data_IF_263282726449
#
_entry.id   IF_263282726449
#
_cell.length_a   1.000
_cell.length_b   1.000
_cell.length_c   1.000
_cell.angle_alpha   90.00
_cell.angle_beta   90.00
_cell.angle_gamma   90.00
#
_symmetry.space_group_name_H-M   'P 1'
#
loop_
_entity.id
_entity.type
_entity.pdbx_description
1 polymer ?
#
# COMPACT_ATOMS: atom_id res chain seq x y z
N UNK A 1 -7.41 19.41 -21.37
CA UNK A 1 -6.61 18.41 -21.48
C UNK A 1 -6.97 17.50 -21.05
N UNK A 2 -6.41 16.10 -21.74
CA UNK A 2 -6.85 14.44 -21.72
C UNK A 2 -5.38 14.19 -20.92
N UNK A 3 -5.80 13.81 -19.88
CA UNK A 3 -4.55 13.04 -19.24
C UNK A 3 -5.05 11.27 -19.36
N UNK A 4 -4.31 10.69 -19.44
CA UNK A 4 -4.02 9.21 -19.59
C UNK A 4 -3.34 8.57 -18.84
N UNK A 5 -2.40 9.21 -18.08
CA UNK A 5 -1.44 8.38 -17.57
C UNK A 5 -1.42 8.48 -16.06
N UNK A 6 -2.77 8.44 -15.75
CA UNK A 6 -3.17 8.58 -14.16
C UNK A 6 -3.26 6.96 -13.61
N UNK A 7 -2.76 6.12 -13.83
CA UNK A 7 -2.27 4.67 -13.33
C UNK A 7 -0.59 4.95 -12.79
N UNK A 8 0.15 5.79 -13.51
CA UNK A 8 1.27 6.37 -12.60
C UNK A 8 0.40 7.02 -11.28
N UNK A 9 0.01 7.99 -11.74
CA UNK A 9 -0.62 8.94 -10.54
C UNK A 9 -1.53 10.12 -11.12
N UNK A 10 -2.69 10.02 -10.34
CA UNK A 10 -3.90 10.87 -10.63
C UNK A 10 -3.98 12.27 -11.07
N UNK A 11 -3.90 12.99 -12.08
CA UNK A 11 -3.63 13.89 -12.09
C UNK A 11 -4.84 14.68 -11.24
N UNK A 12 -6.29 14.73 -11.96
CA UNK A 12 -7.12 15.23 -10.92
C UNK A 12 -7.48 14.80 -9.54
N UNK A 13 -7.56 15.55 -8.30
CA UNK A 13 -7.53 15.11 -7.05
C UNK A 13 -9.18 15.72 -6.29
N UNK A 14 -9.87 14.58 -6.03
CA UNK A 14 -10.65 15.33 -5.58
C UNK A 14 -10.98 16.50 -4.36
N UNK A 15 -11.61 17.57 -4.34
CA UNK A 15 -11.52 18.84 -3.78
C UNK A 15 -11.77 18.08 -1.98
N UNK A 16 -12.37 17.25 -1.88
CA UNK A 16 -11.98 16.63 -0.48
C UNK A 16 -10.99 16.15 -0.01
N UNK A 17 -10.47 15.42 -1.31
CA UNK A 17 -8.92 14.81 -0.85
C UNK A 17 -7.97 16.01 -0.28
N UNK A 18 -8.07 17.02 -1.26
CA UNK A 18 -7.14 17.92 -0.95
C UNK A 18 -7.42 18.58 0.05
N UNK A 19 -8.92 18.86 0.68
CA UNK A 19 -9.17 19.77 2.00
C UNK A 19 -8.93 18.84 3.19
N UNK A 20 -9.03 17.76 3.34
CA UNK A 20 -8.44 16.38 3.87
C UNK A 20 -7.07 16.68 4.53
N UNK A 21 -6.45 16.81 3.70
CA UNK A 21 -4.63 16.48 3.69
C UNK A 21 -4.43 18.12 3.89
N UNK A 22 -4.59 18.97 3.15
CA UNK A 22 -4.56 20.54 4.17
C UNK A 22 -5.27 20.52 5.44
N UNK A 23 -6.20 20.04 5.83
CA UNK A 23 -6.75 20.02 7.21
C UNK A 23 -6.29 19.52 7.97
N UNK A 24 -5.76 18.60 7.43
CA UNK A 24 -4.60 17.62 8.43
C UNK A 24 -3.54 17.81 8.85
N UNK A 25 -2.95 18.43 7.89
CA UNK A 25 -1.14 19.08 8.02
C UNK A 25 -1.67 20.21 8.55
N UNK A 26 -2.59 20.99 8.74
CA UNK A 26 -2.73 21.90 9.49
C UNK A 26 -3.18 22.20 10.86
N UNK A 27 -3.63 21.01 11.18
CA UNK A 27 -4.67 20.88 12.38
C UNK A 27 -4.44 19.52 13.52
N UNK A 28 -3.53 18.58 12.72
CA UNK A 28 -3.18 17.22 13.42
C UNK A 28 -1.82 16.68 12.81
N UNK A 29 -0.96 17.59 12.39
CA UNK A 29 0.59 17.29 12.34
C UNK A 29 1.40 16.38 14.06
N UNK A 30 0.72 15.41 14.18
CA UNK A 30 0.99 14.60 15.38
C UNK A 30 1.82 13.75 15.37
N UNK A 31 2.15 13.20 15.91
CA UNK A 31 2.69 11.49 16.18
C UNK A 31 1.03 10.70 16.51
N UNK A 32 0.63 10.22 15.87
CA UNK A 32 -0.11 8.90 16.04
C UNK A 32 0.13 7.68 16.57
N UNK A 33 1.35 7.44 16.98
CA UNK A 33 1.31 6.32 17.90
C UNK A 33 1.92 5.94 19.21
N UNK A 34 2.22 7.33 19.59
CA UNK A 34 3.30 7.18 21.13
C UNK A 34 3.11 8.25 22.06
N UNK A 35 1.76 9.02 22.01
CA UNK A 35 1.69 10.16 22.38
C UNK A 35 0.04 9.59 23.21
N UNK A 36 0.34 9.61 24.79
CA UNK A 36 -0.93 9.25 25.79
C UNK A 36 -1.85 11.26 25.42
N UNK A 37 -1.20 12.03 24.75
CA UNK A 37 -2.05 13.54 25.33
C UNK A 37 -3.26 13.47 23.99
N UNK A 38 -4.50 14.26 24.11
CA UNK A 38 -5.77 14.41 23.20
C UNK A 38 -5.04 14.15 21.58
N UNK A 39 -4.13 15.46 21.52
CA UNK A 39 -3.88 15.61 19.67
C UNK A 39 -3.34 13.88 19.25
N UNK A 40 -2.58 13.18 19.98
CA UNK A 40 -2.03 12.12 19.96
C UNK A 40 -3.29 10.74 19.49
N UNK A 41 -4.10 11.16 20.71
CA UNK A 41 -5.13 10.42 20.10
C UNK A 41 -6.36 10.46 19.25
N UNK A 42 -6.47 11.33 18.74
CA UNK A 42 -7.56 12.11 17.82
C UNK A 42 -6.35 11.51 16.36
N UNK A 43 -4.96 11.53 16.27
CA UNK A 43 -4.55 11.38 15.09
C UNK A 43 -4.61 9.66 14.97
N UNK A 44 -4.72 8.94 16.31
CA UNK A 44 -4.55 7.64 16.35
C UNK A 44 -6.02 7.03 15.29
N UNK A 45 -7.08 7.52 16.21
CA UNK A 45 -8.37 7.60 15.63
C UNK A 45 -8.61 7.41 14.09
N UNK A 46 -7.94 9.09 13.46
CA UNK A 46 -8.07 9.20 12.15
C UNK A 46 -7.38 7.82 11.45
N UNK A 47 -6.34 7.23 11.86
CA UNK A 47 -6.10 6.27 11.10
C UNK A 47 -6.43 5.09 11.42
N UNK A 48 -6.82 4.64 12.39
CA UNK A 48 -7.57 3.51 12.87
C UNK A 48 -9.50 3.98 11.85
N UNK A 49 -10.02 4.85 11.39
CA UNK A 49 -11.40 4.91 10.62
C UNK A 49 -10.61 4.71 9.14
N UNK A 50 -9.61 5.08 8.90
CA UNK A 50 -8.90 5.08 7.37
C UNK A 50 -9.07 3.72 7.07
N UNK A 51 -8.54 2.77 8.11
CA UNK A 51 -8.11 1.55 7.93
C UNK A 51 -9.79 0.65 7.72
N UNK A 52 -10.61 1.11 8.76
CA UNK A 52 -11.81 0.80 8.84
C UNK A 52 -12.38 0.59 7.61
N UNK A 53 -12.52 1.83 6.83
CA UNK A 53 -12.86 2.26 5.54
C UNK A 53 -12.48 1.36 4.57
N UNK A 54 -11.30 0.98 4.79
CA UNK A 54 -10.04 0.50 3.53
C UNK A 54 -10.76 -0.99 3.58
N UNK A 55 -10.71 -1.38 5.04
CA UNK A 55 -11.03 -2.79 5.03
C UNK A 55 -12.74 -3.05 4.65
N UNK A 56 -13.50 -1.98 4.79
CA UNK A 56 -14.57 -2.39 4.74
C UNK A 56 -15.36 -2.55 3.12
N UNK A 57 -14.11 -1.48 2.73
CA UNK A 57 -14.32 -1.57 0.94
C UNK A 57 -13.68 -2.87 -0.09
N UNK A 58 -12.64 -3.07 0.43
CA UNK A 58 -12.27 -4.83 0.26
C UNK A 58 -12.50 -5.97 0.85
N UNK A 59 -13.43 -5.80 2.10
CA UNK A 59 -14.38 -7.31 2.56
C UNK A 59 -13.22 -7.72 3.76
N UNK A 60 -12.06 -7.22 3.87
CA UNK A 60 -11.13 -7.51 5.06
C UNK A 60 -12.31 -7.40 6.36
N UNK A 61 -11.69 -9.01 6.95
CA UNK A 61 -12.04 -9.33 8.45
C UNK A 61 -11.72 -8.08 9.33
N UNK A 62 -10.96 -7.30 9.49
CA UNK A 62 -10.30 -6.87 10.31
C UNK A 62 -9.63 -5.20 9.96
N UNK A 63 -9.65 -4.94 10.63
CA UNK A 63 -8.57 -3.35 10.19
C UNK A 63 -7.34 -3.31 10.17
N UNK A 64 -6.90 -4.61 11.29
CA UNK A 64 -5.67 -4.70 11.32
C UNK A 64 -5.04 -5.31 10.64
N UNK A 65 -5.31 -5.74 9.25
CA UNK A 65 -5.09 -6.31 7.70
C UNK A 65 -4.46 -5.21 6.84
N UNK A 66 -5.28 -4.04 7.40
CA UNK A 66 -4.50 -2.77 6.68
C UNK A 66 -3.47 -2.26 7.09
N UNK A 67 -2.21 -2.51 6.02
CA UNK A 67 -1.15 -1.54 6.01
C UNK A 67 -0.67 -0.80 4.78
N UNK A 68 -0.31 1.12 5.77
CA UNK A 68 0.11 1.86 5.83
C UNK A 68 1.56 1.59 4.95
N UNK A 69 1.85 1.60 3.42
CA UNK A 69 3.37 1.36 3.21
C UNK A 69 3.76 3.20 2.48
N UNK A 70 5.01 3.69 2.27
CA UNK A 70 4.95 5.01 1.57
C UNK A 70 4.59 4.81 0.08
N UNK A 71 4.43 3.74 -0.19
CA UNK A 71 3.74 3.40 -2.25
C UNK A 71 3.69 1.93 -2.14
N UNK A 72 3.44 1.73 -3.36
CA UNK A 72 2.81 0.32 -3.74
C UNK A 72 3.89 -0.71 -3.79
N UNK A 73 5.42 0.13 -4.75
CA UNK A 73 6.53 -0.76 -4.68
C UNK A 73 6.68 -1.44 -3.44
N UNK A 74 6.49 -0.10 -2.18
CA UNK A 74 6.85 -0.83 -0.76
C UNK A 74 6.01 -2.03 -0.55
N UNK A 75 4.67 -1.86 -0.95
CA UNK A 75 3.65 -2.66 -0.10
C UNK A 75 3.89 -4.08 -1.05
N UNK A 76 4.22 -4.06 -2.39
CA UNK A 76 4.62 -5.28 -3.09
C UNK A 76 5.55 -5.95 -2.56
N UNK A 77 6.51 -5.15 -2.36
CA UNK A 77 8.25 -6.06 -2.20
C UNK A 77 7.71 -5.98 -0.30
N UNK A 78 7.05 -5.80 0.26
CA UNK A 78 6.74 -5.92 1.69
C UNK A 78 6.05 -7.46 1.55
N UNK A 79 4.98 -7.56 0.49
CA UNK A 79 4.43 -9.02 0.71
C UNK A 79 4.87 -10.53 0.04
N UNK A 80 6.08 -9.83 -0.86
CA UNK A 80 6.35 -10.32 -2.43
C UNK A 80 7.48 -11.60 -1.05
N UNK A 81 8.41 -10.44 0.03
CA UNK A 81 9.34 -11.07 0.71
C UNK A 81 8.95 -11.66 1.83
N UNK A 82 7.57 -11.20 2.49
CA UNK A 82 7.30 -11.54 3.80
C UNK A 82 6.37 -12.44 3.61
N UNK A 83 5.91 -13.09 2.29
CA UNK A 83 5.64 -14.33 2.44
C UNK A 83 6.49 -15.85 2.34
N UNK A 84 5.78 -16.31 2.66
CA UNK A 84 6.62 -17.93 3.08
C UNK A 84 6.70 -18.53 1.79
N UNK A 85 7.30 -18.08 0.51
CA UNK A 85 7.63 -18.58 -0.78
C UNK A 85 8.73 -19.54 -1.04
N UNK A 86 9.43 -19.74 -0.16
CA UNK A 86 10.36 -20.59 0.03
C UNK A 86 9.71 -22.37 -0.58
N UNK A 87 10.53 -22.71 -2.01
CA UNK A 87 9.57 -24.22 -2.79
C UNK A 87 8.38 -23.86 -3.84
N UNK A 88 7.89 -22.48 -3.46
CA UNK A 88 6.56 -22.25 -4.19
C UNK A 88 6.86 -21.84 -5.53
N UNK A 89 5.93 -22.39 -6.59
CA UNK A 89 5.94 -22.14 -7.56
C UNK A 89 5.08 -20.44 -8.15
N UNK A 90 5.63 -19.87 -8.43
CA UNK A 90 4.89 -18.30 -8.62
C UNK A 90 4.55 -17.95 -10.01
N UNK A 91 3.37 -17.70 -10.47
CA UNK A 91 2.63 -17.54 -11.92
C UNK A 91 2.52 -15.68 -11.58
N UNK A 92 3.53 -14.99 -12.90
CA UNK A 92 2.88 -13.75 -13.13
C UNK A 92 2.63 -13.30 -14.64
N UNK A 93 3.00 -11.79 -14.88
CA UNK A 93 2.94 -11.88 -16.53
C UNK A 93 3.74 -10.99 -17.09
N UNK A 94 4.13 -10.77 -18.15
CA UNK A 94 5.24 -10.00 -18.76
C UNK A 94 4.75 -8.75 -18.72
N UNK A 95 3.40 -8.27 -18.01
CA UNK A 95 2.45 -6.50 -18.31
C UNK A 95 2.96 -6.18 -17.24
N UNK A 96 3.90 -6.78 -16.29
CA UNK A 96 3.46 -6.67 -14.61
C UNK A 96 4.81 -4.75 -14.55
N UNK A 97 4.41 -4.40 -13.68
CA UNK A 97 5.41 -3.47 -13.29
C UNK A 97 6.87 -3.75 -12.51
N UNK A 98 7.77 -3.35 -12.53
CA UNK A 98 8.96 -3.61 -12.00
C UNK A 98 9.07 -3.92 -10.67
N UNK A 99 8.19 -3.53 -9.99
CA UNK A 99 8.27 -3.66 -8.17
C UNK A 99 7.51 -4.77 -8.24
N UNK A 100 6.82 -5.55 -9.55
CA UNK A 100 6.38 -7.00 -9.58
C UNK A 100 7.40 -7.82 -9.54
N UNK A 101 8.02 -7.22 -11.29
CA UNK A 101 9.30 -8.36 -11.23
C UNK A 101 10.56 -8.43 -11.00
N UNK A 102 10.97 -7.55 -10.62
CA UNK A 102 12.33 -7.70 -10.10
C UNK A 102 12.32 -8.53 -8.50
N UNK A 103 11.81 -8.03 -7.42
CA UNK A 103 11.43 -9.15 -6.64
C UNK A 103 11.63 -10.21 -7.41
N UNK A 104 10.30 -10.67 -7.78
CA UNK A 104 10.21 -12.03 -8.08
C UNK A 104 11.27 -13.03 -8.80
N UNK A 105 11.84 -11.94 -9.51
CA UNK A 105 13.49 -12.49 -10.62
C UNK A 105 14.49 -12.92 -9.43
N UNK A 106 14.38 -11.87 -8.60
CA UNK A 106 15.44 -12.08 -7.35
C UNK A 106 15.15 -13.20 -6.22
N UNK A 107 14.33 -13.27 -5.95
CA UNK A 107 13.57 -15.29 -5.02
C UNK A 107 14.02 -16.30 -6.31
N UNK A 108 13.70 -15.83 -7.79
CA UNK A 108 14.16 -16.97 -8.52
C UNK A 108 15.87 -17.00 -8.76
N UNK A 109 16.17 -16.01 -8.79
CA UNK A 109 17.86 -16.17 -8.98
C UNK A 109 18.22 -17.17 -7.38
N UNK A 110 18.37 -16.60 -6.57
CA UNK A 110 18.40 -17.36 -5.33
C UNK A 110 17.66 -18.69 -4.81
N UNK A 111 16.86 -19.20 -5.80
CA UNK A 111 16.42 -20.33 -6.18
C UNK A 111 15.70 -20.48 -4.90
N UNK A 112 14.51 -19.77 -4.11
CA UNK A 112 13.80 -19.84 -3.32
C UNK A 112 12.32 -20.04 -4.17
N UNK A 113 12.19 -19.73 -5.08
CA UNK A 113 10.74 -20.31 -5.84
C UNK A 113 11.61 -20.65 -7.50
N UNK A 114 10.26 -21.68 -7.70
CA UNK A 114 10.47 -21.54 -9.33
C UNK A 114 8.90 -20.79 -9.85
N UNK A 115 9.39 -19.58 -11.34
CA UNK A 115 8.52 -18.32 -11.42
C UNK A 115 8.30 -18.82 -12.98
N UNK A 116 6.78 -19.02 -13.30
CA UNK A 116 6.15 -18.71 -14.81
C UNK A 116 6.14 -17.17 -15.07
N UNK A 117 6.35 -16.89 -16.48
CA UNK A 117 6.05 -15.32 -16.77
C UNK A 117 5.22 -15.97 -17.95
N UNK A 118 4.13 -15.77 -18.04
CA UNK A 118 2.89 -15.39 -18.65
C UNK A 118 2.95 -14.40 -20.00
N UNK A 119 3.40 -14.26 -21.37
CA UNK A 119 3.25 -13.46 -22.07
C UNK A 119 1.61 -12.74 -22.90
#
# INVERSE_FOLDING_TARGET
>A
MIYFDNAATSFYKPPQVVGAAVSTIKNLSVNAGRGGHFMSLKGARLMTSAREKIAAFFGAIDASFVIFTPGCTAALNTALFGLNLAGKHVITTALEHNSVLRPLFELKRRGDISLTVIN
#
